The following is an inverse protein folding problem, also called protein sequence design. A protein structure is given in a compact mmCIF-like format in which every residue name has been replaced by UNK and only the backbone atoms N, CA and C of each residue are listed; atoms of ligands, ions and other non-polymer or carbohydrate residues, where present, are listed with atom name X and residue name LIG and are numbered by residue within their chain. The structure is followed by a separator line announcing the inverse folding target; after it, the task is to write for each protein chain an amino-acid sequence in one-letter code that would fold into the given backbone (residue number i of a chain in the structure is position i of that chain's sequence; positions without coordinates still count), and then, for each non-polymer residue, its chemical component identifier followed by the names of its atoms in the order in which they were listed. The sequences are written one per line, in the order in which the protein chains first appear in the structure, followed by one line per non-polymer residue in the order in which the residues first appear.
data_IF_293740175632
#
_entry.id   IF_293740175632
#
_cell.length_a   1.000
_cell.length_b   1.000
_cell.length_c   1.000
_cell.angle_alpha   90.00
_cell.angle_beta   90.00
_cell.angle_gamma   90.00
#
_symmetry.space_group_name_H-M   'P 1'
#
loop_
_entity.id
_entity.type
_entity.pdbx_description
1 polymer ?
#
# COMPACT_ATOMS: atom_id res chain seq x y z
N UNK A 1 3.75 18.67 -8.32
CA UNK A 1 3.92 18.17 -7.07
C UNK A 1 3.84 16.80 -7.12
N UNK A 2 3.90 16.85 -5.56
CA UNK A 2 4.36 14.89 -5.53
C UNK A 2 3.52 14.79 -4.74
N UNK A 3 2.86 13.59 -4.68
CA UNK A 3 2.00 12.52 -3.64
C UNK A 3 2.45 11.30 -3.75
N UNK A 4 2.63 10.98 -2.65
CA UNK A 4 2.81 9.79 -1.90
C UNK A 4 1.93 9.23 -1.82
N UNK A 5 2.43 8.00 -2.79
CA UNK A 5 0.86 7.33 -2.68
C UNK A 5 0.68 6.13 -1.63
N UNK A 6 1.68 5.73 -0.47
CA UNK A 6 1.86 4.43 -0.02
C UNK A 6 2.40 4.98 1.67
N UNK A 7 1.73 5.00 2.63
CA UNK A 7 2.10 5.61 3.91
C UNK A 7 1.29 4.88 4.44
N UNK A 8 1.59 4.32 6.00
CA UNK A 8 1.17 3.94 6.61
C UNK A 8 1.36 4.62 8.59
N UNK A 9 0.16 5.05 9.35
CA UNK A 9 -0.24 5.98 10.53
C UNK A 9 -0.84 4.90 11.25
N UNK A 10 -0.39 5.02 12.43
CA UNK A 10 -0.88 4.30 13.81
C UNK A 10 0.02 3.41 14.09
N UNK A 11 -0.55 2.64 14.62
CA UNK A 11 0.78 0.92 15.11
C UNK A 11 0.55 -0.19 15.13
N UNK A 12 1.35 -0.88 14.33
CA UNK A 12 1.80 -2.23 14.45
C UNK A 12 2.15 -2.96 15.77
N UNK A 13 1.12 -3.61 16.13
CA UNK A 13 0.94 -4.27 17.73
C UNK A 13 1.62 -5.61 17.55
N UNK A 14 1.70 -6.46 15.87
CA UNK A 14 2.02 -7.59 16.00
C UNK A 14 3.39 -7.31 15.65
N UNK A 15 4.03 -6.34 14.97
CA UNK A 15 5.38 -5.45 14.38
C UNK A 15 5.70 -5.37 16.39
N UNK A 16 5.31 -4.83 17.07
CA UNK A 16 5.91 -4.08 17.87
C UNK A 16 6.43 -5.31 19.33
N UNK A 17 5.72 -6.61 19.11
CA UNK A 17 5.58 -7.27 20.05
C UNK A 17 6.55 -8.80 19.57
N UNK A 18 7.04 -8.39 18.50
CA UNK A 18 7.89 -9.71 17.85
C UNK A 18 8.96 -8.98 17.22
N UNK A 19 9.70 -7.63 17.77
CA UNK A 19 10.83 -7.15 17.71
C UNK A 19 10.94 -7.02 15.91
N UNK A 20 9.58 -6.63 15.26
CA UNK A 20 9.87 -6.37 14.05
C UNK A 20 10.23 -4.36 14.40
N UNK A 21 10.48 -3.52 13.07
CA UNK A 21 10.46 -2.27 13.32
C UNK A 21 10.17 -1.98 11.26
N UNK A 22 9.73 -1.07 11.36
CA UNK A 22 9.11 -0.40 12.14
C UNK A 22 7.73 -0.64 12.73
N UNK A 23 7.17 -0.27 13.80
CA UNK A 23 6.39 -0.51 14.27
C UNK A 23 4.93 0.52 14.64
N UNK A 24 5.66 1.77 14.76
CA UNK A 24 4.56 3.12 14.53
C UNK A 24 5.13 4.45 13.47
N UNK A 25 4.08 4.69 13.09
CA UNK A 25 4.58 6.13 12.88
C UNK A 25 3.14 7.34 13.07
N UNK A 26 3.52 8.11 13.60
CA UNK A 26 1.85 9.16 13.52
C UNK A 26 2.19 10.46 12.18
N UNK A 27 0.97 11.03 12.00
CA UNK A 27 0.62 11.63 11.30
C UNK A 27 1.72 12.95 10.62
N UNK A 28 1.59 13.73 12.16
CA UNK A 28 2.76 15.10 12.20
C UNK A 28 4.36 14.38 11.57
N UNK A 29 4.52 13.44 12.10
CA UNK A 29 5.93 13.14 11.53
C UNK A 29 6.15 12.53 10.13
N UNK A 30 4.99 11.68 9.94
CA UNK A 30 4.99 11.11 8.25
C UNK A 30 4.87 12.73 7.44
N UNK A 31 4.23 14.26 7.81
CA UNK A 31 3.75 14.99 7.23
C UNK A 31 5.26 16.04 6.94
N UNK A 32 5.81 15.79 8.23
CA UNK A 32 6.99 16.85 8.33
C UNK A 32 8.31 15.93 7.56
N UNK A 33 8.43 14.70 7.71
CA UNK A 33 9.53 14.06 7.48
C UNK A 33 9.63 14.38 6.19
N UNK A 34 8.36 14.15 5.20
CA UNK A 34 8.66 13.88 3.89
C UNK A 34 8.09 15.44 3.38
N UNK A 35 7.41 16.41 3.96
CA UNK A 35 7.33 17.83 3.75
C UNK A 35 8.93 18.80 3.25
N UNK A 36 9.77 17.78 4.05
CA UNK A 36 11.59 18.42 4.03
C UNK A 36 12.43 17.92 2.57
N UNK A 37 11.67 16.97 2.19
CA UNK A 37 11.81 16.54 0.83
C UNK A 37 11.26 16.92 -0.17
N UNK A 38 9.98 17.37 0.32
CA UNK A 38 9.45 17.90 -1.21
C UNK A 38 8.09 17.08 -1.79
N UNK A 39 7.78 16.56 -0.63
CA UNK A 39 6.32 15.55 -0.73
C UNK A 39 5.56 16.74 -0.54
N UNK A 40 4.42 16.80 -1.53
CA UNK A 40 3.43 17.92 -0.83
C UNK A 40 2.01 17.31 -0.50
N UNK A 41 1.49 15.81 -0.98
CA UNK A 41 0.55 14.96 -0.07
C UNK A 41 0.44 13.86 -0.34
N UNK A 42 -0.15 13.26 0.50
CA UNK A 42 0.27 11.41 1.09
C UNK A 42 -1.17 10.69 1.13
N UNK A 43 -1.24 9.91 0.21
CA UNK A 43 -1.96 8.53 0.44
C UNK A 43 -1.46 7.93 2.05
N UNK A 44 -2.83 8.06 2.74
CA UNK A 44 -2.46 7.35 4.19
C UNK A 44 -3.49 6.23 4.53
N UNK A 45 -3.17 5.30 5.05
CA UNK A 45 -3.80 4.32 6.01
C UNK A 45 -3.49 3.50 7.19
N UNK A 46 -3.79 2.74 7.56
CA UNK A 46 -3.82 2.38 8.89
C UNK A 46 -2.29 1.06 8.94
N UNK A 47 -1.78 1.31 9.67
CA UNK A 47 -0.76 0.02 9.84
C UNK A 47 -1.64 -1.87 9.83
N UNK A 48 -0.44 -2.49 9.59
CA UNK A 48 -1.25 -3.64 9.00
C UNK A 48 -1.47 -4.61 9.72
N UNK A 49 -1.44 -5.21 10.82
CA UNK A 49 -2.13 -5.86 11.88
C UNK A 49 -3.52 -5.42 12.40
N UNK A 50 -4.53 -6.06 12.71
CA UNK A 50 -5.65 -5.30 13.62
C UNK A 50 -5.89 -5.87 14.71
N UNK A 51 -6.68 -5.29 15.60
CA UNK A 51 -7.17 -5.67 17.36
C UNK A 51 -8.25 -7.01 17.45
N UNK A 52 -8.98 -7.56 15.89
CA UNK A 52 -9.41 -8.38 15.87
C UNK A 52 -8.85 -9.60 16.25
N UNK A 53 -7.66 -9.91 15.90
CA UNK A 53 -6.61 -10.80 16.67
C UNK A 53 -5.98 -10.82 18.19
N UNK A 54 -6.03 -11.92 18.94
CA UNK A 54 -5.68 -11.99 20.32
C UNK A 54 -4.06 -11.72 20.34
N UNK A 55 -3.78 -10.84 21.08
CA UNK A 55 -2.60 -10.25 21.87
C UNK A 55 -1.51 -10.96 22.34
N UNK A 56 -2.20 -11.61 22.83
CA UNK A 56 -1.74 -12.95 23.65
C UNK A 56 -1.10 -13.54 22.61
N UNK A 57 -1.69 -14.11 21.46
CA UNK A 57 -1.19 -15.03 20.28
C UNK A 57 0.04 -14.63 19.39
N UNK A 58 -0.50 -12.98 19.30
CA UNK A 58 0.04 -12.05 18.60
C UNK A 58 2.17 -12.40 18.86
N UNK A 59 2.15 -11.99 20.63
CA UNK A 59 3.53 -12.17 20.80
C UNK A 59 4.13 -13.72 21.00
N UNK A 60 3.48 -14.36 20.26
CA UNK A 60 3.89 -15.69 19.87
C UNK A 60 4.06 -16.04 18.49
N UNK A 61 4.29 -15.03 17.88
CA UNK A 61 3.93 -14.65 16.42
C UNK A 61 2.98 -15.66 15.52
N UNK A 62 2.16 -15.37 16.43
CA UNK A 62 0.70 -16.12 16.01
C UNK A 62 -0.67 -15.30 15.58
N UNK A 63 -1.66 -15.57 14.48
CA UNK A 63 -2.69 -15.08 14.45
C UNK A 63 -3.60 -15.72 14.84
N UNK A 64 -4.41 -15.11 15.85
CA UNK A 64 -5.44 -16.37 16.53
C UNK A 64 -6.38 -14.72 16.40
N UNK A 65 -8.07 -15.52 16.31
CA UNK A 65 -9.69 -14.51 17.08
C UNK A 65 -9.31 -14.02 18.59
N UNK A 66 -9.21 -13.01 18.38
CA UNK A 66 -9.50 -12.21 20.00
C UNK A 66 -11.00 -11.84 20.05
N UNK A 67 -10.88 -11.28 21.34
CA UNK A 67 -12.16 -10.20 21.73
C UNK A 67 -12.28 -9.06 21.85
N UNK A 68 -11.06 -7.98 21.76
CA UNK A 68 -10.88 -7.16 21.39
C UNK A 68 -11.81 -6.17 21.00
N UNK A 69 -11.68 -6.45 19.44
CA UNK A 69 -12.16 -5.79 18.84
C UNK A 69 -13.10 -7.19 18.04
N UNK A 70 -14.31 -6.93 17.32
CA UNK A 70 -15.02 -8.18 16.98
C UNK A 70 -15.19 -7.85 15.36
N UNK A 71 -14.74 -6.81 14.50
CA UNK A 71 -15.30 -6.40 13.37
C UNK A 71 -13.81 -6.04 12.78
N UNK A 72 -13.08 -6.78 11.47
CA UNK A 72 -11.49 -6.26 11.24
C UNK A 72 -11.51 -4.94 10.85
N UNK A 73 -10.30 -4.38 11.41
CA UNK A 73 -10.23 -2.58 11.21
C UNK A 73 -11.78 -1.70 11.27
N UNK A 74 -12.24 -1.96 11.96
CA UNK A 74 -13.41 -0.73 12.32
C UNK A 74 -12.42 0.21 13.12
N UNK A 75 -11.81 -0.32 14.18
CA UNK A 75 -11.24 0.59 15.16
C UNK A 75 -10.02 0.82 14.49
N UNK A 76 -8.82 0.51 13.79
CA UNK A 76 -8.26 1.15 13.05
C UNK A 76 -8.32 2.33 12.07
N UNK A 77 -9.40 1.78 11.57
CA UNK A 77 -9.93 2.90 10.04
C UNK A 77 -10.29 4.04 10.84
N UNK A 78 -11.11 3.76 11.77
CA UNK A 78 -12.10 4.66 12.53
C UNK A 78 -11.21 6.00 13.34
N UNK A 79 -10.17 4.86 13.77
CA UNK A 79 -8.85 5.78 14.99
C UNK A 79 -7.87 6.81 14.16
N UNK A 80 -8.03 6.42 12.74
CA UNK A 80 -6.95 6.91 11.47
C UNK A 80 -8.13 8.11 10.90
N UNK A 81 -9.07 7.94 10.75
CA UNK A 81 -9.82 9.13 10.22
C UNK A 81 -9.93 10.47 10.91
N UNK A 82 -10.13 10.08 12.38
CA UNK A 82 -10.52 10.84 13.51
C UNK A 82 -9.32 11.35 13.81
N UNK A 83 -8.14 11.02 13.68
CA UNK A 83 -6.57 11.93 13.74
C UNK A 83 -6.41 12.51 12.71
N UNK A 84 -6.80 12.51 11.62
CA UNK A 84 -6.76 13.16 10.23
C UNK A 84 -7.85 14.69 9.83
N UNK A 85 -9.08 14.08 10.64
CA UNK A 85 -10.13 15.31 10.61
C UNK A 85 -10.54 16.06 11.53
N UNK A 86 -10.39 15.44 12.77
CA UNK A 86 -10.48 16.16 14.55
C UNK A 86 -9.49 16.21 14.83
N UNK A 87 -8.37 15.52 14.89
CA UNK A 87 -7.04 15.94 15.79
C UNK A 87 -6.03 16.82 15.14
N UNK A 88 -5.89 16.73 13.88
CA UNK A 88 -4.96 17.39 12.96
C UNK A 88 -5.60 17.89 12.48
N UNK A 89 -6.57 18.41 11.50
CA UNK A 89 -7.23 19.30 10.80
C UNK A 89 -6.41 20.12 9.59
N UNK A 90 -5.40 20.44 10.09
CA UNK A 90 -4.71 21.28 9.50
C UNK A 90 -3.36 20.45 8.54
N UNK A 91 -3.01 19.98 9.03
CA UNK A 91 -1.81 18.68 8.23
C UNK A 91 -2.74 18.00 7.50
N UNK A 92 -3.87 17.03 8.33
CA UNK A 92 -4.99 16.31 7.64
C UNK A 92 -5.35 16.44 6.32
N UNK A 93 -5.80 17.99 5.55
CA UNK A 93 -6.13 18.15 4.56
C UNK A 93 -5.13 18.24 3.47
N UNK A 94 -3.47 17.68 3.90
CA UNK A 94 -2.27 16.88 2.77
C UNK A 94 -2.71 15.57 2.53
N UNK A 95 -3.35 14.42 3.30
CA UNK A 95 -3.61 13.87 2.97
C UNK A 95 -5.15 13.40 2.26
N UNK A 96 -4.97 11.78 1.81
CA UNK A 96 -5.82 10.66 0.92
C UNK A 96 -6.01 9.76 1.81
N UNK A 97 -6.92 9.99 2.88
CA UNK A 97 -7.16 8.51 3.89
C UNK A 97 -7.45 7.32 2.72
N UNK A 98 -7.06 6.15 3.18
CA UNK A 98 -7.36 5.16 2.57
C UNK A 98 -8.16 4.35 3.95
N UNK A 99 -9.10 3.07 3.14
CA UNK A 99 -9.28 2.71 4.95
C UNK A 99 -8.80 0.95 4.16
N UNK A 100 -8.38 0.02 4.97
CA UNK A 100 -8.01 -1.04 5.08
C UNK A 100 -9.04 -1.92 5.22
N UNK A 101 -8.88 -3.08 5.07
CA UNK A 101 -9.58 -4.27 5.48
C UNK A 101 -9.25 -5.69 5.32
N UNK A 102 -10.11 -6.35 5.86
CA UNK A 102 -10.21 -8.25 5.50
C UNK A 102 -10.60 -8.70 4.63
N UNK A 103 -9.90 -9.25 3.38
CA UNK A 103 -11.48 -10.00 2.64
C UNK A 103 -12.02 -11.01 2.93
N UNK A 104 -11.74 -11.76 3.81
CA UNK A 104 -12.07 -13.18 4.27
C UNK A 104 -12.98 -13.56 5.57
N UNK A 105 -12.70 -11.96 6.57
CA UNK A 105 -12.93 -12.22 7.89
C UNK A 105 -14.51 -10.67 8.21
N UNK A 106 -15.79 -11.43 8.33
CA UNK A 106 -16.71 -10.83 8.31
C UNK A 106 -17.06 -9.90 7.51
N UNK A 107 -16.62 -9.67 6.21
CA UNK A 107 -16.50 -8.50 5.41
C UNK A 107 -17.78 -7.57 5.10
N UNK A 108 -19.06 -8.40 5.42
CA UNK A 108 -20.14 -7.86 5.65
C UNK A 108 -20.55 -7.11 7.05
N UNK A 109 -19.96 -7.30 7.38
CA UNK A 109 -19.75 -5.68 9.16
C UNK A 109 -18.49 -5.07 8.76
N UNK A 110 -18.02 -5.35 8.25
CA UNK A 110 -16.88 -4.12 7.89
C UNK A 110 -17.01 -3.40 6.68
N UNK A 111 -17.94 -4.29 5.82
CA UNK A 111 -18.60 -2.74 4.74
C UNK A 111 -19.78 -2.06 5.58
N UNK A 112 -20.80 -2.58 6.49
CA UNK A 112 -21.45 -1.84 7.21
C UNK A 112 -20.82 -1.05 7.84
N UNK A 113 -19.89 -1.16 8.80
CA UNK A 113 -18.82 0.13 9.34
C UNK A 113 -18.47 1.50 8.29
N UNK A 114 -17.70 0.73 7.36
CA UNK A 114 -17.11 1.48 6.17
C UNK A 114 -18.12 3.04 5.87
N UNK A 115 -19.65 2.13 5.70
CA UNK A 115 -20.54 3.10 5.49
C UNK A 115 -20.81 3.99 6.17
N UNK A 116 -21.01 3.67 7.73
CA UNK A 116 -21.30 4.71 8.56
C UNK A 116 -20.26 5.68 8.71
N UNK A 117 -18.90 5.48 8.43
CA UNK A 117 -17.61 5.90 8.44
C UNK A 117 -17.27 6.67 7.27
N UNK A 118 -17.93 6.52 6.12
CA UNK A 118 -18.24 7.32 4.67
C UNK A 118 -18.96 8.78 4.86
N UNK A 119 -19.88 8.40 5.39
CA UNK A 119 -21.01 9.70 5.82
C UNK A 119 -20.55 10.32 6.84
N UNK A 120 -19.52 9.99 7.50
CA UNK A 120 -18.65 11.30 8.68
C UNK A 120 -17.05 11.89 8.36
N UNK A 121 -17.02 10.88 7.78
CA UNK A 121 -15.50 11.27 6.64
C UNK A 121 -15.37 10.43 5.26
N UNK A 122 -14.60 11.42 4.76
CA UNK A 122 -14.07 10.79 3.58
C UNK A 122 -12.76 10.24 3.21
N UNK A 123 -13.09 9.76 2.64
CA UNK A 123 -11.31 8.54 1.90
C UNK A 123 -12.45 8.35 0.94
N UNK A 124 -10.78 7.96 -0.07
CA UNK A 124 -10.68 8.03 -1.81
C UNK A 124 -9.99 6.53 -2.16
N UNK A 125 -10.05 5.35 -1.13
CA UNK A 125 -9.33 4.22 -1.84
C UNK A 125 -9.97 3.37 -0.33
N UNK A 126 -9.38 2.22 -1.28
CA UNK A 126 -9.53 0.88 -0.07
C UNK A 126 -8.39 -0.06 0.08
N UNK A 127 -7.53 -0.69 1.21
CA UNK A 127 -6.40 -0.97 0.98
C UNK A 127 -6.27 -2.95 1.55
N UNK A 128 -5.70 -3.45 1.23
CA UNK A 128 -5.57 -4.70 1.51
C UNK A 128 -3.83 -4.88 1.51
N UNK A 129 -3.68 -5.52 2.55
CA UNK A 129 -2.69 -6.01 3.33
C UNK A 129 -2.97 -7.68 3.72
N UNK A 130 -2.74 -8.40 2.53
CA UNK A 130 -3.15 -9.97 2.30
C UNK A 130 -2.24 -11.01 3.20
N UNK A 131 -0.93 -10.43 2.94
CA UNK A 131 0.14 -11.94 3.49
C UNK A 131 0.12 -11.54 5.04
N UNK A 132 -0.07 -10.62 5.78
CA UNK A 132 0.37 -10.15 7.18
C UNK A 132 -0.68 -10.60 8.21
N UNK A 133 -2.06 -10.79 7.08
CA UNK A 133 -3.26 -11.03 8.18
C UNK A 133 -3.56 -12.59 7.65
N UNK A 134 -2.73 -13.21 6.68
CA UNK A 134 -2.98 -14.92 6.20
C UNK A 134 -5.13 -14.80 5.56
N UNK A 135 -4.86 -13.86 5.28
CA UNK A 135 -6.07 -13.36 4.15
C UNK A 135 -5.49 -13.68 2.43
N UNK A 136 -6.25 -14.50 1.94
CA UNK A 136 -6.74 -14.80 0.29
C UNK A 136 -6.80 -13.38 -0.27
N UNK A 137 -6.28 -12.85 -1.05
CA UNK A 137 -7.08 -11.72 -2.04
C UNK A 137 -7.44 -12.45 -2.73
N UNK A 138 -7.77 -13.40 -3.39
CA UNK A 138 -8.56 -13.78 -4.23
C UNK A 138 -10.18 -13.96 -3.85
N UNK A 139 -10.55 -14.30 -2.51
CA UNK A 139 -11.68 -14.18 -1.90
C UNK A 139 -12.54 -13.17 -2.04
N UNK A 140 -11.86 -12.01 -2.39
CA UNK A 140 -12.66 -10.70 -3.06
C UNK A 140 -13.52 -11.28 -4.37
N UNK A 141 -13.37 -12.67 -4.53
CA UNK A 141 -14.03 -12.84 -5.91
C UNK A 141 -15.57 -13.65 -5.59
N UNK A 142 -15.11 -14.03 -3.90
CA UNK A 142 -16.22 -14.82 -3.13
C UNK A 142 -16.61 -14.48 -2.08
N UNK A 143 -16.01 -14.54 -0.99
CA UNK A 143 -16.97 -14.15 0.31
C UNK A 143 -16.78 -12.62 0.11
N UNK A 144 -15.94 -11.96 0.14
CA UNK A 144 -15.17 -10.60 0.28
C UNK A 144 -15.75 -9.75 -1.07
N UNK A 145 -16.74 -10.37 -2.08
CA UNK A 145 -17.68 -9.49 -2.77
C UNK A 145 -18.27 -8.41 -2.69
N UNK A 146 -18.50 -8.17 -1.81
CA UNK A 146 -19.45 -6.96 -1.05
C UNK A 146 -18.22 -6.01 -0.95
N UNK A 147 -17.04 -5.92 -1.08
CA UNK A 147 -16.15 -4.67 -0.73
C UNK A 147 -15.49 -4.65 -2.34
N UNK A 148 -15.82 -5.27 -3.24
CA UNK A 148 -16.02 -5.05 -4.89
C UNK A 148 -17.03 -4.43 -5.19
N UNK A 149 -18.21 -4.51 -4.66
CA UNK A 149 -19.65 -3.96 -4.80
C UNK A 149 -19.27 -2.62 -4.08
N UNK A 150 -19.06 -2.48 -2.82
CA UNK A 150 -18.54 -0.70 -2.06
C UNK A 150 -17.69 -0.05 -3.06
N UNK A 151 -16.97 -0.91 -3.75
CA UNK A 151 -15.11 -0.38 -4.38
C UNK A 151 -16.62 0.72 -5.59
N UNK A 152 -17.05 -0.24 -6.33
CA UNK A 152 -17.79 0.37 -7.48
C UNK A 152 -19.01 1.18 -7.50
N UNK A 153 -20.00 1.16 -5.75
CA UNK A 153 -20.57 1.82 -5.52
C UNK A 153 -19.86 3.12 -5.35
N UNK A 154 -18.77 3.32 -4.52
CA UNK A 154 -18.57 5.37 -3.92
C UNK A 154 -17.19 5.33 -5.14
N UNK A 155 -17.32 4.49 -5.99
CA UNK A 155 -16.40 5.01 -6.90
C UNK A 155 -14.51 5.06 -6.17
N UNK A 156 -14.36 3.75 -6.37
CA UNK A 156 -13.25 3.72 -4.85
C UNK A 156 -11.93 2.52 -5.97
N UNK A 157 -10.68 3.21 -5.86
CA UNK A 157 -10.07 2.12 -6.45
C UNK A 157 -9.02 1.71 -4.63
N UNK A 158 -8.84 -0.07 -5.46
CA UNK A 158 -8.30 -0.85 -4.04
C UNK A 158 -6.37 0.02 -4.58
N UNK A 159 -5.70 -0.60 -3.56
CA UNK A 159 -4.09 -0.65 -3.34
C UNK A 159 -4.19 -1.49 -2.43
N UNK A 160 -3.03 -2.59 -3.12
CA UNK A 160 -3.52 -3.83 -2.62
C UNK A 160 -1.74 -4.73 -2.76
N UNK A 161 -1.40 -5.05 -1.41
CA UNK A 161 0.08 -5.08 -0.99
C UNK A 161 0.02 -6.37 -1.97
N UNK A 162 1.08 -6.55 -2.82
CA UNK A 162 1.18 -7.80 -4.24
C UNK A 162 2.60 -8.49 -3.24
N UNK A 163 2.42 -10.04 -3.68
CA UNK A 163 3.78 -10.46 -3.35
C UNK A 163 4.17 -11.67 -4.71
N UNK A 164 5.21 -12.59 -5.27
CA UNK A 164 5.54 -13.61 -5.59
C UNK A 164 6.07 -14.55 -5.00
N UNK A 165 6.06 -15.48 -5.39
CA UNK A 165 6.96 -16.90 -4.71
C UNK A 165 5.94 -17.45 -3.94
N UNK A 166 6.25 -17.82 -2.77
CA UNK A 166 5.46 -18.91 -1.86
C UNK A 166 4.35 -18.16 -1.34
N UNK A 167 4.40 -16.91 -0.97
CA UNK A 167 3.24 -16.21 -0.36
C UNK A 167 1.47 -16.42 -0.97
N UNK A 168 1.08 -17.74 -0.30
CA UNK A 168 0.19 -17.51 -0.83
C UNK A 168 -1.59 -16.98 -0.98
N UNK A 169 -1.12 -16.11 -0.24
CA UNK A 169 -2.09 -14.98 0.40
C UNK A 169 -2.26 -13.61 -0.52
N UNK A 170 -1.23 -13.12 -1.08
CA UNK A 170 -1.03 -11.83 -2.01
C UNK A 170 -0.61 -11.86 -3.34
N UNK A 171 -1.00 -13.05 -3.87
CA UNK A 171 0.53 -13.30 -5.04
C UNK A 171 0.01 -12.48 -5.97
N UNK A 172 0.80 -11.47 -6.84
CA UNK A 172 0.10 -10.23 -7.86
C UNK A 172 -0.50 -11.19 -9.15
N UNK A 173 -0.32 -12.21 -9.38
CA UNK A 173 -0.86 -13.04 -10.29
C UNK A 173 -2.62 -13.32 -9.70
N UNK A 174 -2.77 -13.78 -8.50
CA UNK A 174 -4.32 -13.43 -7.95
C UNK A 174 -5.18 -12.22 -8.09
N UNK A 175 -3.86 -11.24 -7.88
CA UNK A 175 -4.61 -9.88 -7.66
C UNK A 175 -5.24 -9.73 -9.23
N UNK A 176 -4.00 -9.70 -9.76
CA UNK A 176 -4.37 -9.57 -11.25
C UNK A 176 -5.94 -10.15 -12.26
N UNK A 177 -5.80 -11.34 -11.33
CA UNK A 177 -7.07 -12.13 -11.53
C UNK A 177 -8.43 -11.75 -11.79
N UNK A 178 -8.59 -10.99 -9.86
CA UNK A 178 -9.59 -10.25 -9.56
C UNK A 178 -10.12 -9.19 -10.32
N UNK A 179 -8.65 -8.18 -10.59
CA UNK A 179 -8.64 -7.02 -11.85
C UNK A 179 -9.13 -7.35 -13.19
N UNK A 180 -9.22 -8.91 -13.66
CA UNK A 180 -9.56 -9.05 -14.71
C UNK A 180 -11.21 -9.54 -14.93
N UNK A 181 -11.26 -9.78 -13.60
CA UNK A 181 -13.08 -10.25 -13.40
C UNK A 181 -13.92 -9.81 -13.07
N UNK A 182 -13.87 -8.46 -12.41
CA UNK A 182 -14.43 -6.92 -12.36
C UNK A 182 -13.55 -5.73 -12.79
N UNK A 183 -13.40 -5.45 -14.03
CA UNK A 183 -13.09 -4.63 -15.20
C UNK A 183 -14.13 -2.98 -14.69
N UNK A 184 -15.05 -3.15 -13.88
CA UNK A 184 -15.45 -1.59 -13.15
C UNK A 184 -14.62 -0.92 -12.21
N UNK A 185 -14.03 -2.06 -11.70
CA UNK A 185 -13.47 -1.18 -10.00
C UNK A 185 -11.85 -1.10 -10.66
N UNK A 186 -11.56 -0.48 -9.87
CA UNK A 186 -9.87 0.09 -10.20
C UNK A 186 -8.84 -0.35 -9.34
N UNK A 187 -7.53 -1.31 -9.47
CA UNK A 187 -6.70 -1.57 -8.98
C UNK A 187 -5.33 -0.77 -8.99
N UNK A 188 -4.93 -0.40 -7.99
CA UNK A 188 -3.11 -0.67 -7.84
C UNK A 188 -2.30 -1.55 -6.85
N UNK A 189 -1.28 -2.22 -7.70
CA UNK A 189 -0.51 -3.53 -7.26
C UNK A 189 0.38 -2.99 -6.47
N UNK A 190 0.66 -2.84 -5.14
CA UNK A 190 1.53 -1.86 -4.81
C UNK A 190 3.19 -3.21 -5.13
N UNK A 191 3.94 -2.60 -4.59
CA UNK A 191 5.84 -3.10 -4.82
C UNK A 191 6.49 -3.55 -6.09
N UNK A 192 5.91 -2.66 -7.17
CA UNK A 192 6.25 -3.26 -8.48
C UNK A 192 5.65 -4.70 -8.91
N UNK A 193 4.75 -5.18 -8.12
CA UNK A 193 4.80 -6.69 -8.91
C UNK A 193 6.01 -7.58 -8.46
N UNK A 194 6.80 -6.92 -7.45
CA UNK A 194 8.21 -7.63 -6.93
C UNK A 194 8.87 -7.45 -8.24
N UNK A 195 9.05 -6.30 -9.07
CA UNK A 195 9.54 -6.81 -10.37
C UNK A 195 9.50 -8.36 -11.24
N UNK A 196 8.46 -8.44 -11.13
CA UNK A 196 7.83 -9.74 -11.67
C UNK A 196 7.69 -8.96 -13.24
N UNK A 197 7.79 -9.12 -14.24
CA UNK A 197 7.93 -8.58 -15.53
C UNK A 197 6.42 -9.24 -16.35
N UNK A 198 6.25 -10.54 -16.08
CA UNK A 198 5.02 -10.74 -16.55
C UNK A 198 3.45 -10.10 -16.06
N UNK A 199 3.79 -9.77 -14.52
CA UNK A 199 2.84 -9.41 -14.01
C UNK A 199 2.68 -7.84 -14.51
N UNK A 200 3.50 -7.04 -14.48
CA UNK A 200 4.13 -5.53 -14.98
C UNK A 200 3.34 -5.49 -16.32
N UNK A 201 3.80 -6.27 -17.22
CA UNK A 201 3.31 -6.24 -18.62
C UNK A 201 1.36 -6.64 -18.54
N UNK A 202 1.16 -7.33 -17.44
CA UNK A 202 0.17 -7.61 -17.37
C UNK A 202 -0.93 -6.73 -16.98
N UNK A 203 -0.32 -5.80 -16.11
CA UNK A 203 -0.79 -4.24 -15.48
C UNK A 203 -1.07 -3.54 -16.48
N UNK A 204 0.07 -3.55 -17.47
CA UNK A 204 0.14 -2.53 -18.56
C UNK A 204 -1.06 -2.84 -19.72
N UNK A 205 -1.37 -3.82 -19.50
CA UNK A 205 -2.53 -4.39 -20.45
C UNK A 205 -3.84 -4.04 -20.15
N UNK A 206 -4.19 -4.21 -18.74
CA UNK A 206 -5.19 -4.16 -18.55
C UNK A 206 -5.75 -2.40 -17.90
N UNK A 207 -6.93 -1.99 -18.45
CA UNK A 207 -7.68 -0.79 -18.45
C UNK A 207 -7.72 -0.23 -17.01
N UNK A 208 -8.09 -1.09 -15.90
CA UNK A 208 -8.61 -0.63 -14.53
C UNK A 208 -7.54 -1.08 -13.85
N UNK A 209 -5.73 -1.08 -13.89
CA UNK A 209 -4.94 -1.62 -13.45
C UNK A 209 -3.92 -0.46 -13.23
N UNK A 210 -3.00 -0.14 -12.03
CA UNK A 210 -1.60 0.63 -11.81
C UNK A 210 -0.86 -0.37 -10.89
N UNK A 211 0.00 -0.10 -10.93
CA UNK A 211 1.20 -0.17 -9.66
C UNK A 211 1.90 0.55 -9.34
N UNK A 212 2.05 0.26 -7.57
CA UNK A 212 3.14 1.46 -7.00
C UNK A 212 4.58 0.68 -7.14
N UNK A 213 5.46 1.82 -7.28
CA UNK A 213 6.95 1.15 -6.67
C UNK A 213 7.92 0.84 -5.26
N UNK A 214 6.36 1.29 -4.03
CA UNK A 214 6.79 1.34 -2.46
C UNK A 214 7.27 0.23 -2.28
N UNK A 215 8.38 -0.06 -0.94
CA UNK A 215 9.04 0.83 -0.87
C UNK A 215 10.45 0.50 -1.70
N UNK A 216 10.55 1.34 -3.10
CA UNK A 216 11.68 1.27 -3.75
C UNK A 216 13.09 0.85 -3.69
N UNK A 217 13.65 1.39 -2.92
CA UNK A 217 15.16 1.20 -2.76
C UNK A 217 15.24 -0.55 -1.87
N UNK A 218 14.39 -0.84 -1.08
CA UNK A 218 14.82 -1.81 -0.05
C UNK A 218 14.19 -3.08 -1.26
N UNK A 219 13.84 -2.90 -1.95
CA UNK A 219 13.16 -4.04 -3.05
C UNK A 219 14.26 -3.86 -4.31
N UNK A 220 15.09 -2.99 -4.92
CA UNK A 220 16.21 -2.45 -5.66
C UNK A 220 17.12 -3.79 -4.76
N UNK A 221 17.39 -3.14 -3.90
CA UNK A 221 18.53 -4.19 -2.77
C UNK A 221 18.10 -5.76 -2.67
N UNK A 222 16.74 -6.07 -2.54
CA UNK A 222 16.52 -7.20 -2.21
C UNK A 222 16.70 -8.13 -3.54
N UNK A 223 16.22 -7.53 -4.77
CA UNK A 223 16.57 -7.44 -6.44
C UNK A 223 18.34 -7.86 -6.47
N UNK A 224 19.36 -7.28 -5.82
CA UNK A 224 20.86 -6.90 -6.27
C UNK A 224 21.05 -8.46 -5.02
N UNK A 225 20.45 -8.47 -3.61
CA UNK A 225 20.68 -9.69 -2.94
C UNK A 225 19.91 -11.14 -3.45
N UNK A 226 18.95 -11.17 -4.42
CA UNK A 226 18.25 -12.48 -4.59
C UNK A 226 17.29 -12.34 -3.44
N UNK A 227 16.51 -11.99 -2.29
CA UNK A 227 16.07 -11.89 -1.92
C UNK A 227 14.82 -12.99 -2.47
N UNK A 228 14.26 -14.04 -1.85
CA UNK A 228 12.83 -14.88 -2.15
C UNK A 228 11.81 -14.06 -2.10
N UNK A 229 11.52 -12.93 -1.79
CA UNK A 229 10.35 -11.70 -2.06
C UNK A 229 10.48 -10.92 -2.83
N UNK A 230 11.65 -11.00 -4.11
CA UNK A 230 11.78 -10.49 -5.13
C UNK A 230 11.34 -11.66 -6.47
N UNK A 231 10.92 -11.32 -7.97
CA UNK A 231 11.12 -11.82 -8.79
C UNK A 231 12.06 -12.66 -8.85
N UNK A 232 12.21 -14.26 -9.32
CA UNK A 232 13.78 -14.55 -9.42
C UNK A 232 14.25 -14.31 -11.50
N UNK A 233 15.56 -14.09 -11.14
CA UNK A 233 16.39 -13.35 -12.26
C UNK A 233 15.20 -13.70 -13.38
N UNK A 234 15.02 -14.98 -14.19
CA UNK A 234 14.76 -14.95 -15.22
C UNK A 234 13.13 -14.23 -15.20
N UNK A 235 12.16 -14.01 -14.69
CA UNK A 235 11.31 -13.49 -14.37
C UNK A 235 11.06 -11.76 -13.73
N UNK A 236 12.56 -11.31 -13.72
CA UNK A 236 12.46 -9.71 -13.16
C UNK A 236 12.71 -9.06 -14.17
N UNK A 237 12.00 -7.93 -13.99
CA UNK A 237 12.25 -7.00 -14.86
C UNK A 237 13.43 -6.16 -15.16
N UNK A 238 14.24 -6.25 -16.63
CA UNK A 238 15.13 -6.15 -16.80
C UNK A 238 16.13 -4.63 -16.28
N UNK A 239 16.69 -4.24 -15.49
CA UNK A 239 17.41 -3.48 -14.97
C UNK A 239 18.45 -3.26 -13.85
N UNK A 240 19.38 -2.14 -13.95
CA UNK A 240 20.17 -2.29 -13.32
C UNK A 240 19.82 -2.14 -11.53
N UNK A 241 19.34 -2.97 -11.02
CA UNK A 241 19.25 -3.15 -9.18
C UNK A 241 20.51 -2.33 -8.18
N UNK A 242 21.21 -2.18 -9.17
CA UNK A 242 22.41 -1.08 -7.75
C UNK A 242 22.31 0.13 -8.23
N UNK A 243 21.55 0.58 -8.82
CA UNK A 243 21.22 2.10 -8.66
C UNK A 243 19.35 2.32 -8.59
N UNK A 244 18.88 1.96 -7.69
CA UNK A 244 17.29 2.69 -7.69
C UNK A 244 16.77 3.59 -8.25
N UNK A 245 17.75 4.96 -8.84
CA UNK A 245 16.95 5.79 -9.89
C UNK A 245 17.34 5.37 -11.12
N UNK A 246 18.21 4.73 -11.20
CA UNK A 246 17.83 4.31 -12.79
C UNK A 246 16.78 2.81 -13.13
N UNK A 247 16.66 2.36 -12.03
CA UNK A 247 15.28 1.12 -11.75
C UNK A 247 14.15 2.07 -12.49
N UNK A 248 13.59 3.14 -11.41
CA UNK A 248 12.65 3.80 -11.25
C UNK A 248 12.20 4.38 -12.44
N UNK A 249 13.81 5.19 -13.45
CA UNK A 249 13.31 5.67 -15.03
C UNK A 249 12.96 4.58 -15.65
N UNK A 250 14.10 3.72 -16.05
CA UNK A 250 13.51 2.01 -16.80
C UNK A 250 12.11 1.73 -16.52
N UNK A 251 11.24 1.75 -15.56
CA UNK A 251 9.81 1.33 -15.23
C UNK A 251 8.99 2.46 -15.65
N UNK A 252 9.88 3.62 -15.49
CA UNK A 252 8.74 5.10 -15.83
C UNK A 252 8.96 5.05 -17.65
N UNK A 253 9.72 4.48 -18.43
CA UNK A 253 9.66 4.63 -19.85
C UNK A 253 9.13 3.58 -20.13
N UNK A 254 9.35 2.07 -19.64
CA UNK A 254 8.49 1.36 -19.88
C UNK A 254 6.79 1.17 -19.60
N UNK A 255 6.73 1.69 -18.82
CA UNK A 255 4.97 1.74 -18.33
C UNK A 255 4.44 2.98 -17.99
N UNK A 256 4.59 4.30 -18.54
CA UNK A 256 4.70 5.61 -17.96
C UNK A 256 2.56 6.16 -17.97
N UNK A 257 2.08 5.37 -18.22
CA UNK A 257 0.78 5.48 -17.56
C UNK A 257 0.22 4.74 -16.50
N UNK A 258 0.89 3.46 -16.03
CA UNK A 258 1.04 2.40 -14.93
C UNK A 258 1.37 2.87 -13.52
N UNK A 259 2.80 3.36 -13.93
CA UNK A 259 3.59 3.33 -12.50
C UNK A 259 3.38 4.69 -11.46
N UNK A 260 3.01 4.33 -10.37
CA UNK A 260 2.86 5.63 -9.07
C UNK A 260 3.88 5.19 -8.50
N UNK A 261 4.24 6.71 -7.96
CA UNK A 261 5.43 6.60 -6.58
C UNK A 261 5.27 6.45 -5.40
N UNK A 262 5.48 5.66 -4.25
CA UNK A 262 4.90 6.03 -3.53
C UNK A 262 6.08 5.63 -2.72
N UNK A 263 6.69 6.02 -0.96
CA UNK A 263 8.06 5.80 -0.30
C UNK A 263 7.73 4.69 0.67
N UNK A 264 6.06 4.25 1.34
CA UNK A 264 5.88 3.05 2.02
C UNK A 264 6.23 3.32 3.41
N UNK A 265 6.15 4.75 3.43
CA UNK A 265 6.62 5.43 4.70
C UNK A 265 5.78 4.86 5.98
N UNK A 266 6.45 4.04 7.27
CA UNK A 266 7.76 3.98 7.57
C UNK A 266 8.15 2.38 7.32
N UNK A 267 7.70 2.03 6.15
CA UNK A 267 8.00 0.56 5.74
C UNK A 267 9.04 0.89 4.99
N UNK A 268 9.51 2.12 4.16
CA UNK A 268 11.17 2.18 3.57
C UNK A 268 11.81 1.77 3.98
N UNK A 269 12.09 0.96 5.56
CA UNK A 269 13.00 0.25 6.48
C UNK A 269 11.85 -0.87 6.36
N UNK A 270 12.73 -1.80 6.43
CA UNK A 270 12.36 -3.39 7.67
C UNK A 270 13.59 -4.00 8.39
N UNK A 271 13.56 -4.03 9.48
CA UNK A 271 14.56 -4.84 10.28
C UNK A 271 13.68 -5.95 11.22
N UNK A 272 13.72 -7.03 11.10
CA UNK A 272 13.34 -7.81 11.76
C UNK A 272 14.33 -9.63 12.16
N UNK A 273 14.12 -9.89 13.62
CA UNK A 273 14.44 -11.13 13.59
C UNK A 273 13.56 -12.26 13.07
N UNK A 274 14.76 -12.94 12.40
CA UNK A 274 13.93 -14.14 11.79
C UNK A 274 14.62 -15.55 12.55
N UNK A 275 14.26 -16.10 13.37
CA UNK A 275 14.79 -16.97 13.90
C UNK A 275 15.96 -16.46 15.23
N UNK A 276 17.36 -16.65 14.68
CA UNK A 276 18.59 -16.06 15.15
C UNK A 276 19.07 -15.38 14.16
N UNK A 277 18.53 -15.52 13.24
CA UNK A 277 19.19 -13.97 12.34
C UNK A 277 18.43 -12.49 12.25
N UNK A 278 19.12 -11.52 11.89
CA UNK A 278 18.67 -10.47 11.36
C UNK A 278 18.63 -10.36 10.31
N UNK A 279 17.71 -9.86 9.56
CA UNK A 279 17.08 -9.35 8.39
C UNK A 279 17.24 -7.69 8.37
N UNK A 280 18.02 -6.91 7.98
CA UNK A 280 17.37 -5.58 7.77
C UNK A 280 17.87 -4.79 6.52
N UNK A 281 16.97 -4.58 6.18
CA UNK A 281 16.77 -3.33 4.76
C UNK A 281 16.14 -1.84 5.63
N UNK A 282 17.36 -1.13 4.69
CA UNK A 282 16.63 -0.04 5.50
C UNK A 282 16.85 1.03 4.08
N UNK A 283 15.80 1.90 4.34
CA UNK A 283 16.16 3.63 3.50
C UNK A 283 15.58 4.80 4.07
N UNK A 284 15.28 5.47 3.70
CA UNK A 284 14.75 7.04 4.03
C UNK A 284 13.99 7.57 3.09
N UNK A 285 12.80 7.92 3.79
CA UNK A 285 12.46 8.98 3.18
C UNK A 285 13.05 10.14 1.62
N UNK A 286 14.31 10.66 2.13
CA UNK A 286 14.90 11.38 1.41
C UNK A 286 15.77 10.33 0.27
N UNK A 287 15.95 9.35 0.75
CA UNK A 287 16.42 8.19 -0.48
C UNK A 287 15.28 8.00 -1.50
N UNK A 288 13.67 7.44 -1.09
CA UNK A 288 12.66 7.13 -1.84
C UNK A 288 12.79 8.40 -2.77
N UNK A 289 12.45 9.20 -2.38
CA UNK A 289 12.00 10.64 -2.67
C UNK A 289 13.52 11.49 -3.93
N UNK A 290 14.54 10.99 -3.65
CA UNK A 290 15.52 11.17 -3.92
C UNK A 290 15.27 10.90 -5.57
N UNK A 291 14.85 9.61 -5.79
CA UNK A 291 14.60 8.81 -7.14
C UNK A 291 13.48 9.07 -8.14
N UNK A 292 12.04 9.11 -7.83
CA UNK A 292 11.45 10.23 -8.05
C UNK A 292 11.90 11.58 -8.95
N UNK A 293 12.54 12.66 -7.88
CA UNK A 293 12.97 13.76 -8.10
C UNK A 293 14.08 13.97 -9.37
N UNK A 294 15.03 12.84 -9.45
CA UNK A 294 15.87 12.26 -10.37
C UNK A 294 15.35 11.82 -11.71
N UNK A 295 14.13 11.93 -11.79
CA UNK A 295 13.45 11.33 -13.11
C UNK A 295 13.31 12.57 -14.30
N UNK A 296 13.48 12.42 -15.57
CA UNK A 296 13.50 13.11 -16.26
C UNK A 296 12.13 14.36 -16.20
N UNK A 297 12.04 15.44 -16.63
CA UNK A 297 10.93 16.19 -16.73
C UNK A 297 9.88 15.45 -17.68
N UNK A 298 9.83 14.90 -18.43
CA UNK A 298 9.02 14.16 -19.22
C UNK A 298 8.46 13.10 -18.70
N UNK A 299 8.97 12.40 -17.93
CA UNK A 299 8.27 11.29 -16.73
C UNK A 299 7.66 11.75 -15.71
N UNK A 300 8.54 13.01 -14.69
CA UNK A 300 8.83 12.66 -13.55
C UNK A 300 6.94 13.25 -12.90
N UNK A 301 6.30 13.92 -13.97
CA UNK A 301 4.40 14.60 -13.62
C UNK A 301 4.03 13.06 -13.70
N UNK A 302 3.98 12.27 -14.46
CA UNK A 302 3.25 11.12 -14.81
C UNK A 302 3.11 10.36 -13.50
N UNK A 303 4.65 9.88 -12.93
CA UNK A 303 4.95 9.06 -12.03
C UNK A 303 4.87 9.59 -10.54
N UNK A 304 4.97 10.69 -10.11
CA UNK A 304 4.70 11.72 -9.28
C UNK A 304 3.32 11.97 -8.91
N UNK A 305 2.21 11.92 -9.78
CA UNK A 305 1.33 12.77 -9.85
C UNK A 305 0.35 12.12 -11.03
N UNK A 306 -0.02 12.11 -12.01
CA UNK A 306 -1.20 12.04 -13.08
C UNK A 306 -1.34 10.26 -12.75
N UNK A 307 -0.83 9.24 -12.76
CA UNK A 307 -1.14 8.40 -12.83
C UNK A 307 -1.94 7.66 -11.59
N UNK A 308 -1.26 8.44 -10.38
CA UNK A 308 -2.44 8.54 -9.44
C UNK A 308 -3.58 8.89 -9.31
N UNK A 309 -3.45 10.54 -9.76
CA UNK A 309 -5.04 10.94 -10.37
C UNK A 309 -5.79 10.52 -11.17
N UNK A 310 -5.22 9.68 -11.93
CA UNK A 310 -6.29 9.12 -12.94
C UNK A 310 -6.44 7.41 -12.49
N UNK A 311 -5.71 6.96 -11.54
CA UNK A 311 -6.53 5.78 -10.45
C UNK A 311 -7.80 6.36 -9.49
N UNK A 312 -7.49 7.50 -9.04
CA UNK A 312 -8.28 7.88 -8.09
C UNK A 312 -10.03 8.28 -8.62
N UNK A 313 -9.44 9.04 -9.56
CA UNK A 313 -10.67 9.72 -10.36
C UNK A 313 -11.49 10.84 -9.32
N UNK A 314 -10.89 11.79 -8.43
CA UNK A 314 -11.79 12.30 -7.44
C UNK A 314 -12.80 12.95 -7.85
N UNK A 315 -14.05 13.36 -7.76
CA UNK A 315 -14.68 13.62 -7.83
C UNK A 315 -14.71 15.12 -7.40
N UNK A 316 -13.89 15.31 -6.55
CA UNK A 316 -13.64 17.07 -6.31
C UNK A 316 -12.33 17.39 -6.29
N UNK A 317 -11.86 17.71 -7.14
CA UNK A 317 -10.36 17.91 -7.60
C UNK A 317 -9.73 19.44 -6.69
N UNK A 318 -10.66 20.02 -5.86
CA UNK A 318 -9.99 20.88 -4.84
C UNK A 318 -9.51 19.89 -3.18
N UNK A 319 -9.99 18.95 -3.53
CA UNK A 319 -9.55 17.82 -2.66
C UNK A 319 -7.64 18.31 -1.84
N UNK A 320 -7.21 18.39 -3.37
CA UNK A 320 -5.62 18.43 -3.87
C UNK A 320 -5.56 20.59 -3.29
N UNK A 321 -6.08 21.10 -3.75
CA UNK A 321 -5.90 22.50 -3.50
C UNK A 321 -6.29 22.90 -1.88
N UNK A 322 -6.71 22.88 -1.04
CA UNK A 322 -7.68 23.11 0.27
C UNK A 322 -5.95 23.00 1.04
#
# INVERSE_FOLDING_TARGET
MIIDCHNHIGADLFFYLNGYSPYAQDLPTMVTEGGRHGIDRWVVFPMVSNLTFDVGAMRHTKLAPGTIENVPYAFENERMLREIYELYPDIGKLTLPFVILDPMRKPQDQVARLRELYQQFAFYGLKIQATMIEAKVDSLLTVGRCFLDLAAELNLPFLIHSSVGDDPWSQAKDILRVAEETPEVRFCLAHSCRYDHECLDRVAELPNTWYDCSAHCIHSLGATKNLEFIAPPERRFPADYSDPSAVLQAMAEAYPTKLIWGSDSPFQSYVALLGDEVLSLRSTVEAESACVHNLPENLKPAIAQDNLLSLLQLKDENVLTR
#
